data_IF_249756511705
#
_entry.id   IF_249756511705
#
_cell.length_a   1.000
_cell.length_b   1.000
_cell.length_c   1.000
_cell.angle_alpha   90.00
_cell.angle_beta   90.00
_cell.angle_gamma   90.00
#
_symmetry.space_group_name_H-M   'P 1'
#
loop_
_entity.id
_entity.type
_entity.pdbx_description
1 polymer ?
#
# COMPACT_ATOMS: atom_id res chain seq x y z
N UNK A 1 -7.16 -28.74 -15.49
CA UNK A 1 -6.81 -27.34 -14.57
C UNK A 1 -4.88 -27.26 -15.53
N UNK A 2 -4.38 -27.82 -15.25
CA UNK A 2 -3.08 -28.02 -16.33
C UNK A 2 -3.17 -26.85 -17.90
N UNK A 3 -4.02 -27.24 -18.80
CA UNK A 3 -4.02 -26.67 -19.98
C UNK A 3 -4.28 -24.85 -20.03
N UNK A 4 -5.50 -24.97 -19.01
CA UNK A 4 -6.10 -23.19 -19.03
C UNK A 4 -4.37 -22.55 -18.49
N UNK A 5 -3.90 -23.17 -17.49
CA UNK A 5 -2.50 -22.78 -16.53
C UNK A 5 -1.69 -22.37 -17.58
N UNK A 6 -1.03 -23.32 -18.39
CA UNK A 6 -0.39 -23.21 -19.50
C UNK A 6 -0.75 -21.96 -20.41
N UNK A 7 -2.07 -21.85 -21.18
CA UNK A 7 -2.47 -21.00 -22.24
C UNK A 7 -2.11 -19.14 -21.31
N UNK A 8 -2.39 -19.75 -19.67
CA UNK A 8 -2.46 -18.16 -19.16
C UNK A 8 -1.15 -17.46 -18.94
N UNK A 9 -0.53 -19.02 -18.67
CA UNK A 9 1.59 -18.29 -18.48
C UNK A 9 1.51 -17.90 -19.88
N UNK A 10 1.21 -18.93 -21.09
CA UNK A 10 1.79 -18.07 -22.34
C UNK A 10 1.64 -16.82 -22.65
N UNK A 11 0.44 -16.70 -22.22
CA UNK A 11 -0.70 -15.64 -22.69
C UNK A 11 0.03 -14.19 -21.83
N UNK A 12 0.29 -14.26 -20.67
CA UNK A 12 0.89 -13.99 -19.23
C UNK A 12 2.80 -13.36 -20.03
N UNK A 13 3.35 -13.92 -20.25
CA UNK A 13 4.25 -14.09 -20.92
C UNK A 13 4.41 -13.41 -22.19
N UNK A 14 3.65 -13.84 -23.02
CA UNK A 14 3.66 -13.23 -24.39
C UNK A 14 3.00 -11.66 -24.29
N UNK A 15 1.79 -11.06 -23.84
CA UNK A 15 1.28 -10.02 -23.27
C UNK A 15 2.58 -9.15 -22.36
N UNK A 16 3.09 -9.93 -21.25
CA UNK A 16 4.44 -9.15 -20.70
C UNK A 16 5.57 -8.45 -21.41
N UNK A 17 5.73 -9.48 -22.06
CA UNK A 17 6.68 -9.41 -23.77
C UNK A 17 6.51 -8.17 -24.28
N UNK A 18 5.16 -8.43 -25.45
CA UNK A 18 4.35 -7.05 -26.07
C UNK A 18 4.38 -5.94 -25.17
N UNK A 19 3.84 -5.60 -24.68
CA UNK A 19 3.49 -4.33 -23.44
C UNK A 19 4.71 -3.98 -23.15
N UNK A 20 5.41 -4.94 -22.15
CA UNK A 20 6.53 -4.65 -21.33
C UNK A 20 7.65 -4.00 -22.62
N UNK A 21 7.92 -4.48 -23.95
CA UNK A 21 8.86 -4.05 -24.39
C UNK A 21 8.32 -2.78 -25.42
N UNK A 22 6.84 -2.38 -25.33
CA UNK A 22 6.51 -1.26 -25.93
C UNK A 22 6.72 0.09 -24.75
N UNK A 23 6.48 -0.29 -23.93
CA UNK A 23 6.09 0.82 -22.98
C UNK A 23 7.49 1.03 -22.35
N UNK A 24 8.77 0.33 -22.21
CA UNK A 24 10.03 0.16 -21.93
C UNK A 24 11.02 0.53 -22.99
N UNK A 25 10.78 0.34 -24.32
CA UNK A 25 11.61 1.50 -24.79
C UNK A 25 11.09 2.96 -25.47
N UNK A 26 10.10 2.71 -24.78
CA UNK A 26 9.68 4.52 -24.72
C UNK A 26 10.05 5.35 -23.55
N UNK A 27 10.26 4.73 -22.14
CA UNK A 27 10.48 5.11 -21.23
C UNK A 27 11.83 5.03 -20.57
N UNK A 28 12.33 4.10 -20.72
CA UNK A 28 13.88 3.75 -20.13
C UNK A 28 14.99 4.23 -20.36
N UNK A 29 15.61 4.15 -20.05
CA UNK A 29 17.10 4.40 -20.52
C UNK A 29 17.51 2.88 -20.75
N UNK A 30 18.79 2.67 -21.45
CA UNK A 30 18.96 1.00 -21.84
C UNK A 30 19.34 0.50 -20.74
N UNK A 31 20.03 0.38 -19.51
CA UNK A 31 20.05 0.18 -18.65
C UNK A 31 19.00 -0.05 -17.42
N UNK A 32 18.36 0.78 -17.35
CA UNK A 32 17.22 0.47 -16.64
C UNK A 32 16.42 -0.56 -17.04
N UNK A 33 15.90 -0.79 -18.68
CA UNK A 33 14.84 -1.46 -18.92
C UNK A 33 15.64 -2.90 -18.74
N UNK A 34 17.20 -3.15 -18.79
CA UNK A 34 17.35 -4.39 -18.19
C UNK A 34 17.44 -5.47 -17.01
N UNK A 35 17.43 -4.12 -16.25
CA UNK A 35 17.04 -4.50 -14.61
C UNK A 35 15.69 -5.02 -14.60
N UNK A 36 14.64 -3.66 -15.07
CA UNK A 36 13.35 -3.86 -14.56
C UNK A 36 12.41 -5.61 -15.45
N UNK A 37 13.11 -5.38 -16.86
CA UNK A 37 12.51 -6.51 -17.44
C UNK A 37 13.42 -7.78 -16.83
N UNK A 38 14.62 -7.98 -16.05
CA UNK A 38 14.79 -9.53 -15.13
C UNK A 38 13.86 -9.48 -14.01
N UNK A 39 13.99 -8.69 -13.65
CA UNK A 39 12.92 -8.64 -11.92
C UNK A 39 11.69 -9.19 -12.17
N UNK A 40 10.99 -8.44 -13.44
CA UNK A 40 9.38 -8.92 -14.03
C UNK A 40 9.82 -10.51 -14.46
N UNK A 41 10.90 -11.24 -15.04
CA UNK A 41 11.06 -12.29 -15.42
C UNK A 41 11.27 -13.16 -14.55
N UNK A 42 11.99 -12.40 -13.54
CA UNK A 42 12.45 -13.28 -12.33
C UNK A 42 10.90 -13.85 -11.59
N UNK A 43 10.17 -12.97 -11.06
CA UNK A 43 8.91 -12.68 -10.87
C UNK A 43 7.71 -13.76 -11.17
N UNK A 44 7.70 -13.77 -12.85
CA UNK A 44 7.02 -14.89 -13.33
C UNK A 44 7.43 -16.08 -13.22
N UNK A 45 8.83 -16.20 -12.82
CA UNK A 45 9.58 -17.15 -12.62
C UNK A 45 9.24 -18.24 -11.57
N UNK A 46 9.09 -17.42 -10.16
CA UNK A 46 9.23 -17.26 -9.11
C UNK A 46 7.62 -18.06 -8.85
N UNK A 47 6.42 -17.18 -9.39
CA UNK A 47 5.39 -17.64 -9.26
C UNK A 47 4.86 -19.41 -10.06
N UNK A 48 5.71 -19.57 -11.08
CA UNK A 48 5.39 -20.94 -11.67
C UNK A 48 5.21 -21.96 -11.10
N UNK A 49 4.40 -22.43 -10.97
CA UNK A 49 3.45 -23.57 -10.25
C UNK A 49 2.52 -23.15 -8.14
N UNK A 50 3.06 -21.79 -8.42
CA UNK A 50 2.93 -21.40 -7.04
C UNK A 50 1.43 -19.69 -7.85
N UNK A 51 1.07 -20.18 -9.02
CA UNK A 51 0.09 -18.89 -9.16
C UNK A 51 -1.02 -19.09 -8.20
N UNK A 52 -1.53 -20.07 -8.21
CA UNK A 52 -2.96 -20.68 -7.27
C UNK A 52 -2.55 -20.07 -5.52
N UNK A 53 -1.50 -19.89 -5.21
CA UNK A 53 -0.96 -19.47 -3.99
C UNK A 53 -0.91 -17.76 -4.16
N UNK A 54 -0.38 -17.39 -4.93
CA UNK A 54 -0.32 -16.15 -4.99
C UNK A 54 -1.71 -15.39 -5.49
N UNK A 55 -2.72 -15.94 -6.34
CA UNK A 55 -3.92 -15.51 -5.94
C UNK A 55 -5.27 -15.73 -5.28
N UNK A 56 -4.51 -16.77 -4.83
CA UNK A 56 -5.41 -17.20 -3.27
C UNK A 56 -5.06 -16.25 -2.21
N UNK A 57 -3.59 -16.19 -2.03
CA UNK A 57 -3.43 -14.97 -1.20
C UNK A 57 -4.22 -13.62 -1.35
N UNK A 58 -3.73 -13.12 -2.24
CA UNK A 58 -4.40 -11.73 -2.78
C UNK A 58 -5.91 -11.68 -2.89
N UNK A 59 -6.79 -13.11 -2.79
CA UNK A 59 -8.02 -12.79 -2.23
C UNK A 59 -8.29 -12.89 -0.71
N UNK A 60 -7.60 -13.41 -0.34
CA UNK A 60 -7.86 -13.76 1.02
C UNK A 60 -7.32 -12.68 1.54
N UNK A 61 -6.46 -11.76 1.46
CA UNK A 61 -6.29 -10.23 1.85
C UNK A 61 -6.94 -9.90 1.64
N UNK A 62 -7.45 -9.34 0.97
CA UNK A 62 -8.72 -8.42 0.30
C UNK A 62 -9.90 -8.96 1.14
N UNK A 63 -10.12 -10.19 1.25
CA UNK A 63 -11.31 -10.66 2.21
C UNK A 63 -10.91 -10.28 3.82
N UNK A 64 -9.64 -10.37 4.59
CA UNK A 64 -8.99 -10.43 5.82
C UNK A 64 -8.87 -8.95 5.89
N UNK A 65 -8.42 -8.12 5.31
CA UNK A 65 -8.46 -7.24 5.49
C UNK A 65 -9.89 -6.00 5.44
N UNK A 66 -10.68 -6.34 4.74
CA UNK A 66 -11.81 -6.14 4.81
C UNK A 66 -12.42 -6.33 6.43
N UNK A 67 -13.13 -8.05 6.69
CA UNK A 67 -13.60 -8.03 7.44
C UNK A 67 -12.60 -7.26 9.00
N UNK A 68 -11.66 -7.18 8.93
CA UNK A 68 -10.70 -6.84 10.31
C UNK A 68 -10.71 -5.72 9.90
N UNK A 69 -10.91 -4.75 9.30
CA UNK A 69 -11.63 -3.17 9.15
C UNK A 69 -12.75 -3.10 9.62
N UNK A 70 -13.91 -4.11 8.94
CA UNK A 70 -15.14 -3.66 9.71
C UNK A 70 -15.32 -3.70 10.89
N UNK A 71 -14.86 -4.89 11.55
CA UNK A 71 -14.69 -5.52 13.03
C UNK A 71 -14.54 -4.72 13.82
N UNK A 72 -13.46 -3.64 13.40
CA UNK A 72 -12.95 -2.61 14.14
C UNK A 72 -13.72 -1.62 14.13
N UNK A 73 -14.31 -1.31 13.04
CA UNK A 73 -14.92 -0.21 12.98
C UNK A 73 -16.84 -0.48 13.64
N UNK A 74 -16.82 -1.83 13.65
CA UNK A 74 -18.50 -2.26 14.09
C UNK A 74 -17.89 -1.90 16.03
N UNK A 75 -16.69 -2.58 16.47
CA UNK A 75 -16.42 -2.35 17.89
C UNK A 75 -16.39 -0.91 18.42
N UNK A 76 -16.26 -0.25 17.83
CA UNK A 76 -16.12 1.24 18.30
C UNK A 76 -17.54 2.01 17.62
N UNK A 77 -18.20 1.89 16.32
CA UNK A 77 -19.66 2.41 15.84
C UNK A 77 -20.49 1.91 17.35
N UNK A 78 -20.56 0.93 17.66
CA UNK A 78 -21.91 0.61 18.38
C UNK A 78 -21.64 1.10 19.66
N UNK A 79 -21.03 1.13 20.61
CA UNK A 79 -20.71 2.23 21.51
C UNK A 79 -20.50 3.45 21.84
N UNK A 80 -19.81 4.18 20.91
CA UNK A 80 -19.93 5.02 19.68
C UNK A 80 -21.61 5.77 19.64
N UNK A 81 -21.91 5.34 19.14
CA UNK A 81 -23.67 5.86 18.94
C UNK A 81 -24.77 5.65 19.96
N UNK A 82 -24.60 4.65 20.98
CA UNK A 82 -24.82 4.66 22.23
C UNK A 82 -24.52 5.21 23.26
N UNK A 83 -23.53 6.08 23.46
CA UNK A 83 -23.15 6.91 24.13
C UNK A 83 -23.77 8.14 23.82
N UNK A 84 -23.93 8.09 22.28
CA UNK A 84 -24.39 9.87 21.50
C UNK A 84 -26.02 9.64 22.01
N UNK A 85 -26.74 8.50 21.87
CA UNK A 85 -27.88 8.42 22.17
C UNK A 85 -28.51 8.50 23.51
N UNK A 86 -27.50 8.03 24.05
CA UNK A 86 -28.09 8.61 25.70
C UNK A 86 -27.74 9.90 26.13
N UNK A 87 -26.76 10.15 26.09
CA UNK A 87 -25.92 11.76 26.25
C UNK A 87 -27.42 12.47 25.14
N UNK A 88 -28.10 12.44 23.92
CA UNK A 88 -28.74 13.02 23.80
C UNK A 88 -29.98 12.75 24.12
N UNK A 89 -30.68 11.88 24.79
CA UNK A 89 -31.43 11.81 25.69
C UNK A 89 -31.74 12.61 27.32
N UNK A 90 -29.82 12.19 27.85
CA UNK A 90 -30.15 13.26 29.20
C UNK A 90 -30.34 14.72 28.86
N UNK A 91 -30.17 15.46 27.51
CA UNK A 91 -29.75 17.06 27.67
C UNK A 91 -30.79 17.52 26.78
N UNK A 92 -31.96 17.32 27.64
CA UNK A 92 -33.32 18.15 27.43
C UNK A 92 -33.59 19.75 27.23
N UNK A 93 -32.37 20.09 27.85
CA UNK A 93 -32.44 21.55 28.53
C UNK A 93 -31.01 22.94 27.48
N UNK A 94 -30.28 22.06 27.01
CA UNK A 94 -29.15 23.32 25.91
C UNK A 94 -29.52 23.62 25.02
N UNK A 95 -29.14 24.52 25.18
CA UNK A 95 -29.52 25.81 23.29
C UNK A 95 -28.48 25.15 22.32
N UNK A 96 -29.69 24.89 21.14
CA UNK A 96 -29.35 24.14 19.95
C UNK A 96 -27.98 24.24 18.97
N UNK A 97 -27.08 25.39 19.42
CA UNK A 97 -25.89 25.44 19.14
C UNK A 97 -25.13 24.71 19.75
N UNK A 98 -24.75 25.03 21.20
CA UNK A 98 -23.96 24.36 22.03
C UNK A 98 -24.34 22.91 21.61
N UNK A 99 -25.28 21.97 21.20
CA UNK A 99 -25.32 20.72 21.65
C UNK A 99 -24.70 20.61 19.93
N UNK A 100 -24.93 21.46 18.78
CA UNK A 100 -24.58 21.29 17.58
C UNK A 100 -23.11 21.39 17.45
N UNK A 101 -22.70 22.13 17.96
CA UNK A 101 -20.75 21.97 18.28
C UNK A 101 -20.14 21.02 19.03
N UNK A 102 -20.62 20.74 20.63
CA UNK A 102 -20.23 19.32 21.00
C UNK A 102 -20.63 18.20 20.28
N UNK A 103 -21.66 17.87 19.66
CA UNK A 103 -21.95 16.31 18.88
C UNK A 103 -20.64 16.78 16.90
N UNK A 104 -20.89 18.36 16.73
CA UNK A 104 -19.84 18.01 15.50
C UNK A 104 -18.07 17.44 15.90
N UNK A 105 -17.35 18.17 17.27
CA UNK A 105 -15.97 17.78 17.72
C UNK A 105 -16.31 16.14 18.25
N UNK A 106 -17.49 15.40 18.99
CA UNK A 106 -17.57 14.43 19.04
C UNK A 106 -17.54 13.40 17.79
N UNK A 107 -17.93 13.37 16.77
CA UNK A 107 -18.08 13.12 16.00
C UNK A 107 -16.48 13.20 14.96
N UNK A 108 -15.55 14.15 15.11
CA UNK A 108 -14.60 14.40 14.70
C UNK A 108 -13.70 13.29 15.29
N UNK A 109 -13.56 13.57 16.65
CA UNK A 109 -12.59 13.04 17.50
C UNK A 109 -12.88 11.33 16.92
N UNK A 110 -14.37 10.66 17.29
CA UNK A 110 -14.92 9.61 16.80
C UNK A 110 -13.98 8.88 15.28
N UNK A 111 -14.24 9.93 14.02
CA UNK A 111 -13.91 9.51 13.08
C UNK A 111 -12.42 9.49 12.86
N UNK A 112 -11.47 10.35 13.41
CA UNK A 112 -10.38 10.40 13.71
C UNK A 112 -9.90 8.99 14.12
N UNK A 113 -10.47 8.27 15.39
CA UNK A 113 -9.90 6.94 16.25
C UNK A 113 -10.26 5.97 14.83
N UNK A 114 -11.67 6.07 14.11
CA UNK A 114 -11.82 5.07 13.47
C UNK A 114 -10.87 4.80 12.03
N UNK A 115 -10.13 5.96 11.64
CA UNK A 115 -9.17 5.87 10.53
C UNK A 115 -7.70 5.60 11.28
N UNK A 116 -7.75 5.79 12.25
CA UNK A 116 -6.22 5.14 12.74
C UNK A 116 -6.60 3.87 12.96
N UNK A 117 -7.64 3.10 13.80
CA UNK A 117 -8.05 1.78 13.87
C UNK A 117 -8.01 1.01 12.59
N UNK A 118 -8.75 1.48 11.01
CA UNK A 118 -8.56 1.26 10.08
C UNK A 118 -7.13 1.24 9.16
N UNK A 119 -6.08 2.22 9.50
CA UNK A 119 -4.85 2.11 9.14
C UNK A 119 -4.31 0.82 9.98
N UNK A 120 -4.22 0.77 11.73
CA UNK A 120 -3.61 -0.36 11.62
C UNK A 120 -4.01 -1.57 11.40
N UNK A 121 -5.59 -1.93 11.17
CA UNK A 121 -5.61 -3.11 10.90
C UNK A 121 -5.18 -3.12 9.27
N UNK A 122 -5.03 -2.68 8.33
CA UNK A 122 -4.32 -2.39 7.40
C UNK A 122 -2.85 -2.62 7.24
N UNK A 123 -1.98 -2.37 8.02
CA UNK A 123 -1.03 -2.87 8.45
C UNK A 123 -0.40 -4.13 8.75
N UNK A 124 -1.16 -4.86 9.70
CA UNK A 124 -1.17 -6.01 10.01
C UNK A 124 -1.20 -6.73 8.89
N UNK A 125 -2.37 -6.94 8.34
CA UNK A 125 -2.67 -7.71 6.85
C UNK A 125 -1.27 -7.75 5.92
N UNK A 126 -1.00 -5.74 5.44
CA UNK A 126 0.04 -6.00 4.81
C UNK A 126 1.17 -6.62 5.24
N UNK A 127 1.75 -6.57 6.35
CA UNK A 127 2.60 -7.30 6.65
C UNK A 127 2.80 -8.91 6.16
N UNK A 128 1.42 -9.63 6.61
CA UNK A 128 1.63 -10.83 6.31
C UNK A 128 1.21 -11.28 4.58
N UNK A 129 0.58 -10.22 3.89
CA UNK A 129 1.02 -10.08 3.02
C UNK A 129 2.13 -10.00 1.90
N UNK A 130 3.04 -9.00 2.55
CA UNK A 130 4.41 -9.06 2.16
C UNK A 130 5.13 -10.38 2.50
N UNK A 131 5.02 -10.88 3.50
CA UNK A 131 5.43 -12.08 3.80
C UNK A 131 5.47 -13.28 2.75
N UNK A 132 4.10 -13.24 2.20
CA UNK A 132 3.98 -14.74 1.09
C UNK A 132 4.41 -14.22 0.17
N UNK A 133 4.66 -13.44 -0.25
CA UNK A 133 5.40 -12.78 -1.87
C UNK A 133 6.96 -13.06 -1.44
N UNK A 134 7.41 -12.45 -0.19
CA UNK A 134 9.08 -12.75 -0.26
C UNK A 134 9.28 -14.15 -0.32
N UNK A 135 8.45 -14.94 0.81
CA UNK A 135 8.62 -16.78 0.66
C UNK A 135 8.73 -17.09 -0.91
N UNK A 136 7.76 -16.42 -1.95
CA UNK A 136 7.79 -16.96 -3.07
C UNK A 136 8.63 -16.53 -3.80
N UNK A 137 9.30 -15.15 -3.48
CA UNK A 137 10.36 -14.35 -4.50
C UNK A 137 11.90 -15.84 -3.97
N UNK A 138 11.62 -15.77 -2.47
CA UNK A 138 12.62 -17.14 -1.62
C UNK A 138 13.07 -18.15 -2.91
N UNK A 139 11.83 -18.78 -3.52
CA UNK A 139 11.61 -19.85 -3.52
C UNK A 139 11.42 -20.78 -2.56
N UNK A 140 11.27 -20.81 -1.55
CA UNK A 140 11.19 -21.68 -0.28
C UNK A 140 9.57 -22.11 -0.58
N UNK A 141 9.53 -23.16 0.47
CA UNK A 141 8.01 -23.41 0.46
C UNK A 141 6.75 -22.59 1.23
N UNK A 142 6.70 -21.94 0.24
CA UNK A 142 5.39 -20.91 0.46
C UNK A 142 4.55 -21.21 0.91
N UNK A 143 3.39 -21.06 1.92
CA UNK A 143 2.20 -21.58 2.44
C UNK A 143 1.65 -20.04 2.66
N UNK A 144 0.38 -20.39 2.51
CA UNK A 144 -1.02 -18.91 2.74
C UNK A 144 -0.83 -18.60 4.29
N UNK A 145 -0.52 -19.74 5.51
CA UNK A 145 -0.54 -19.79 6.52
C UNK A 145 0.63 -18.31 6.99
N UNK A 146 1.64 -18.00 6.26
CA UNK A 146 2.60 -16.70 6.24
C UNK A 146 2.01 -15.52 6.18
N UNK A 147 0.67 -15.19 5.74
CA UNK A 147 -0.39 -14.44 5.61
C UNK A 147 -1.02 -14.11 6.46
N UNK A 148 -0.98 -15.17 7.65
CA UNK A 148 -1.39 -14.75 9.26
C UNK A 148 -0.28 -14.39 10.10
N UNK A 149 0.87 -14.29 9.67
CA UNK A 149 1.63 -14.02 10.57
C UNK A 149 2.08 -12.49 11.25
N UNK A 150 0.95 -11.45 10.58
CA UNK A 150 0.84 -10.20 10.73
C UNK A 150 -0.05 -10.21 12.58
N UNK A 151 -1.14 -10.96 12.69
CA UNK A 151 -1.99 -11.93 13.81
C UNK A 151 -0.94 -12.47 14.49
N UNK A 152 0.40 -13.36 14.47
CA UNK A 152 0.75 -13.77 15.64
C UNK A 152 1.71 -13.39 16.70
N UNK A 153 1.14 -13.88 17.63
CA UNK A 153 1.96 -12.50 18.80
C UNK A 153 1.93 -11.76 18.65
N UNK A 154 1.18 -11.12 20.31
CA UNK A 154 0.48 -9.79 20.66
C UNK A 154 2.17 -8.67 20.12
N UNK A 155 2.92 -8.97 20.53
CA UNK A 155 4.34 -8.48 20.41
C UNK A 155 4.77 -8.11 18.63
N UNK A 156 4.66 -8.66 18.21
CA UNK A 156 4.64 -9.12 16.57
C UNK A 156 3.50 -7.45 16.14
N UNK A 157 2.50 -7.98 16.64
CA UNK A 157 1.11 -7.44 15.95
C UNK A 157 1.27 -5.88 16.28
N UNK A 158 1.59 -5.43 17.63
CA UNK A 158 2.13 -4.06 17.84
C UNK A 158 3.14 -3.56 17.03
N UNK A 159 4.27 -4.30 16.92
CA UNK A 159 5.40 -4.00 16.37
C UNK A 159 4.74 -3.62 14.43
N UNK A 160 3.35 -4.41 13.86
CA UNK A 160 3.28 -4.12 12.87
C UNK A 160 2.79 -2.67 12.88
N UNK A 161 1.86 -2.71 13.70
CA UNK A 161 0.51 -1.67 13.46
C UNK A 161 1.32 -0.32 14.20
N UNK A 162 2.81 -0.35 14.98
CA UNK A 162 3.06 0.84 15.32
C UNK A 162 4.62 1.21 13.52
N UNK A 163 4.50 0.15 13.28
CA UNK A 163 5.64 0.65 11.46
C UNK A 163 4.28 1.26 10.47
N UNK A 164 2.66 0.82 10.55
CA UNK A 164 2.10 1.40 9.51
C UNK A 164 1.72 2.90 10.05
N UNK A 165 1.22 3.14 11.41
CA UNK A 165 0.74 4.54 12.18
C UNK A 165 2.12 5.34 11.85
N UNK A 166 3.76 4.85 12.43
CA UNK A 166 4.67 5.59 11.83
C UNK A 166 5.10 6.18 10.06
N UNK A 167 4.78 4.87 9.35
CA UNK A 167 4.80 5.17 7.93
C UNK A 167 3.80 6.39 7.57
N UNK A 168 2.53 6.16 7.83
CA UNK A 168 1.29 6.93 7.79
C UNK A 168 1.66 8.72 8.78
N UNK A 169 2.33 8.30 10.07
CA UNK A 169 2.63 10.14 10.24
C UNK A 169 3.62 10.67 9.30
N UNK A 170 4.74 9.85 8.93
CA UNK A 170 5.91 10.17 8.14
C UNK A 170 5.13 10.56 7.19
N UNK A 171 4.56 10.00 6.37
CA UNK A 171 4.12 10.79 4.61
C UNK A 171 2.96 11.24 5.16
N UNK A 172 2.03 11.07 5.94
CA UNK A 172 0.89 12.39 6.76
C UNK A 172 1.03 13.53 6.51
N UNK A 173 2.63 14.28 7.19
CA UNK A 173 3.41 15.26 7.13
C UNK A 173 3.22 16.26 5.96
N UNK A 174 2.78 15.94 4.86
CA UNK A 174 2.14 16.83 3.62
C UNK A 174 1.02 16.72 3.51
N UNK A 175 0.02 15.74 4.47
CA UNK A 175 -1.42 15.72 4.01
C UNK A 175 -1.81 17.22 4.65
N UNK A 176 -1.46 18.00 5.19
CA UNK A 176 -1.86 19.25 6.49
C UNK A 176 -1.49 19.88 4.83
N UNK A 177 -0.36 19.90 4.17
CA UNK A 177 -0.08 21.44 3.76
C UNK A 177 -0.92 20.82 2.11
N UNK A 178 -1.16 19.52 1.85
CA UNK A 178 -2.24 19.57 0.58
C UNK A 178 -3.79 19.93 1.16
N UNK A 179 -3.86 20.00 1.58
CA UNK A 179 -5.43 20.41 2.23
C UNK A 179 -5.44 21.82 2.35
N UNK A 180 -5.07 22.66 2.91
CA UNK A 180 -4.53 24.02 3.42
C UNK A 180 -4.50 24.21 1.75
N UNK A 181 -3.39 24.19 0.73
CA UNK A 181 -3.64 24.62 -0.81
C UNK A 181 -4.72 24.32 -1.39
N UNK A 182 -5.19 23.26 -1.14
CA UNK A 182 -6.82 22.81 -1.61
C UNK A 182 -8.04 23.61 -1.28
N UNK A 183 -8.10 24.02 0.20
CA UNK A 183 -8.99 24.79 0.67
C UNK A 183 -8.54 26.11 0.03
N UNK A 184 -7.16 26.38 -0.16
CA UNK A 184 -7.26 27.99 -0.78
C UNK A 184 -7.38 27.93 -1.97
N UNK A 185 -7.74 26.93 -2.87
CA UNK A 185 -7.66 26.67 -4.52
C UNK A 185 -9.16 27.02 -5.10
N UNK A 186 -10.49 26.50 -3.97
CA UNK A 186 -11.47 26.41 -3.35
C UNK A 186 -12.40 28.00 -3.24
N UNK A 187 -11.25 28.29 -2.31
CA UNK A 187 -11.62 29.35 -1.37
C UNK A 187 -11.58 30.87 -2.09
N UNK A 188 -10.94 31.34 -3.39
CA UNK A 188 -10.75 32.34 -4.25
C UNK A 188 -11.17 31.92 -4.76
N UNK A 189 -12.12 33.35 -4.97
CA UNK A 189 -12.29 34.13 -6.57
C UNK A 189 -11.53 35.35 -6.97
N UNK A 190 -10.55 34.95 -7.91
CA UNK A 190 -10.14 35.67 -8.64
C UNK A 190 -8.90 36.30 -8.93
N UNK A 191 -8.07 35.58 -8.23
CA UNK A 191 -6.62 36.08 -8.39
C UNK A 191 -5.57 34.91 -9.02
N UNK A 192 -5.06 35.24 -10.26
CA UNK A 192 -4.21 34.74 -11.14
C UNK A 192 -2.82 34.01 -10.83
N UNK A 193 -2.12 34.89 -9.82
CA UNK A 193 -0.88 34.82 -9.32
C UNK A 193 -1.06 34.41 -8.17
N UNK A 194 -2.25 33.84 -7.42
CA UNK A 194 -2.52 33.05 -6.15
C UNK A 194 -2.79 31.78 -6.61
N UNK A 195 -3.53 31.16 -7.99
CA UNK A 195 -3.85 30.30 -8.45
C UNK A 195 -2.49 29.25 -8.83
N UNK A 196 -1.45 30.49 -8.98
CA UNK A 196 -0.04 29.70 -9.66
C UNK A 196 1.01 29.50 -8.73
N UNK A 197 0.52 30.04 -7.36
CA UNK A 197 1.41 29.44 -6.46
C UNK A 197 0.71 28.49 -5.94
N UNK A 198 -0.49 28.59 -5.58
CA UNK A 198 -1.27 27.20 -4.79
C UNK A 198 -0.69 25.94 -5.48
N UNK A 199 -0.78 26.25 -7.04
CA UNK A 199 -0.82 25.10 -7.78
C UNK A 199 0.67 24.21 -7.97
N UNK A 200 1.50 25.11 -7.31
CA UNK A 200 3.27 24.79 -7.44
C UNK A 200 3.61 24.83 -6.64
N UNK A 201 2.71 24.58 -5.00
CA UNK A 201 2.81 24.53 -3.78
C UNK A 201 1.75 22.81 -3.73
N UNK A 202 0.97 22.51 -4.39
CA UNK A 202 0.29 21.29 -4.62
C UNK A 202 1.52 20.11 -4.90
N UNK A 203 1.57 20.69 -5.93
CA UNK A 203 3.40 19.77 -6.83
C UNK A 203 4.17 19.48 -6.18
N UNK A 204 4.69 20.63 -5.49
CA UNK A 204 5.96 19.95 -4.24
C UNK A 204 5.23 19.06 -3.29
N UNK A 205 4.27 19.35 -2.69
CA UNK A 205 3.70 18.29 -1.96
C UNK A 205 3.30 17.25 -2.47
N UNK A 206 2.56 16.97 -3.31
CA UNK A 206 2.26 15.57 -4.17
C UNK A 206 4.08 14.93 -4.16
N UNK A 207 4.87 15.64 -4.84
CA UNK A 207 6.83 14.84 -4.93
C UNK A 207 7.22 14.68 -3.59
N UNK A 208 6.76 15.48 -2.91
CA UNK A 208 7.30 15.06 -1.41
C UNK A 208 6.62 13.84 -0.97
N UNK A 209 5.16 13.82 -1.26
CA UNK A 209 4.88 12.62 -0.83
C UNK A 209 5.17 11.54 -0.98
N UNK A 210 5.09 11.25 -2.55
CA UNK A 210 5.95 10.41 -3.55
C UNK A 210 7.01 10.27 -3.58
N UNK A 211 7.75 10.71 -2.93
CA UNK A 211 9.08 10.40 -2.65
C UNK A 211 9.53 9.87 -0.98
N UNK A 212 8.29 10.34 -0.18
CA UNK A 212 8.65 9.96 1.10
C UNK A 212 8.01 8.34 1.24
N UNK A 213 6.81 7.88 0.44
CA UNK A 213 5.82 6.62 -0.26
C UNK A 213 7.06 5.60 -0.72
N UNK A 214 7.87 6.04 -1.41
CA UNK A 214 8.71 4.74 -1.96
C UNK A 214 10.02 4.76 -1.10
N UNK A 215 10.06 6.04 -0.59
CA UNK A 215 11.15 5.45 0.76
C UNK A 215 11.22 4.56 2.04
N UNK A 216 9.96 4.53 1.76
CA UNK A 216 9.22 3.40 2.88
C UNK A 216 8.82 2.07 2.66
N UNK A 217 8.77 2.56 0.97
CA UNK A 217 7.87 1.07 0.51
C UNK A 217 8.27 -0.09 0.93
N UNK A 218 9.47 -0.52 1.33
CA UNK A 218 10.57 -1.65 1.74
C UNK A 218 10.14 -2.06 3.20
N UNK A 219 9.54 -1.38 4.23
CA UNK A 219 9.44 -1.50 5.40
C UNK A 219 9.76 -2.91 5.99
N UNK A 220 8.56 -3.44 5.55
CA UNK A 220 7.72 -4.48 5.61
C UNK A 220 8.73 -5.31 5.01
N UNK A 221 9.57 -5.73 3.95
CA UNK A 221 10.68 -6.63 3.47
C UNK A 221 11.81 -6.83 4.76
N UNK A 222 11.87 -5.66 5.21
CA UNK A 222 13.37 -5.59 5.85
C UNK A 222 12.64 -5.78 7.56
N UNK A 223 11.38 -5.69 8.00
CA UNK A 223 11.13 -6.30 9.31
C UNK A 223 10.53 -7.95 8.82
N UNK A 224 10.75 -8.56 8.49
CA UNK A 224 10.28 -9.60 7.85
C UNK A 224 11.72 -10.32 7.91
N UNK A 225 12.58 -9.67 7.04
CA UNK A 225 13.87 -10.55 7.38
C UNK A 225 15.17 -10.36 8.94
N UNK A 226 14.35 -9.53 9.42
CA UNK A 226 15.05 -8.90 10.45
C UNK A 226 14.12 -8.43 11.72
N UNK A 227 13.40 -9.76 12.64
CA UNK A 227 12.70 -9.42 13.22
C UNK A 227 13.16 -9.25 14.64
N UNK A 228 14.06 -8.76 14.54
CA UNK A 228 14.96 -8.38 16.23
C UNK A 228 14.89 -6.51 15.95
N UNK A 229 14.59 -5.99 14.62
CA UNK A 229 14.70 -4.91 14.34
C UNK A 229 13.64 -4.09 15.25
N UNK A 230 14.10 -2.49 15.74
CA UNK A 230 12.89 -1.44 15.82
C UNK A 230 12.14 -1.45 14.79
N UNK A 231 11.03 -0.39 15.07
CA UNK A 231 10.38 -0.13 13.70
C UNK A 231 11.37 1.09 13.09
N UNK A 232 11.49 1.67 14.26
CA UNK A 232 12.59 3.18 13.47
C UNK A 232 14.04 2.83 12.94
N UNK A 233 14.25 1.55 12.90
CA UNK A 233 15.85 0.76 12.69
C UNK A 233 15.07 0.11 11.35
N UNK A 234 14.02 -0.38 11.30
CA UNK A 234 13.97 -0.70 10.01
C UNK A 234 13.88 0.46 9.05
N UNK A 235 12.67 1.10 9.30
CA UNK A 235 11.87 2.09 8.73
C UNK A 235 13.65 3.35 8.12
N UNK A 236 14.43 3.28 8.72
CA UNK A 236 15.89 4.03 8.63
C UNK A 236 16.55 3.13 7.38
N UNK A 237 16.61 1.35 7.27
CA UNK A 237 17.14 0.38 7.17
C UNK A 237 16.35 0.65 5.78
N UNK A 238 15.46 0.79 5.32
CA UNK A 238 14.48 1.02 3.89
C UNK A 238 14.51 2.30 3.16
N UNK A 239 15.14 3.33 3.72
CA UNK A 239 15.05 4.71 3.51
C UNK A 239 16.46 4.88 2.96
N UNK A 240 17.72 3.78 3.49
CA UNK A 240 18.94 4.10 3.17
C UNK A 240 19.06 2.74 1.64
N UNK A 241 18.09 1.36 1.83
CA UNK A 241 18.20 0.74 0.74
C UNK A 241 17.43 1.20 -0.96
N UNK A 242 16.65 2.06 -0.24
CA UNK A 242 16.25 3.13 -1.63
C UNK A 242 16.72 4.27 -2.17
N UNK A 243 18.15 4.84 -1.28
CA UNK A 243 18.88 5.72 -1.41
C UNK A 243 19.23 5.51 -3.13
N UNK A 244 19.21 6.12 -4.31
CA UNK A 244 19.75 5.88 -5.34
C UNK A 244 18.37 4.77 -6.38
N UNK A 245 18.05 4.29 -5.68
CA UNK A 245 16.78 3.37 -6.62
C UNK A 245 15.58 3.82 -6.17
N UNK A 246 14.87 5.01 -5.81
CA UNK A 246 13.50 5.39 -5.55
C UNK A 246 12.87 5.70 -6.81
N UNK A 247 13.70 5.58 -8.37
CA UNK A 247 13.07 6.24 -9.33
C UNK A 247 12.87 4.73 -10.10
N UNK A 248 14.43 4.01 -10.05
CA UNK A 248 13.98 2.77 -10.46
C UNK A 248 12.55 1.85 -9.54
N UNK A 249 12.41 2.19 -8.79
CA UNK A 249 10.82 1.38 -8.04
C UNK A 249 9.68 2.29 -8.73
N UNK A 250 9.81 3.22 -8.83
CA UNK A 250 8.51 4.30 -9.50
C UNK A 250 8.50 3.51 -11.29
N UNK A 251 9.63 3.63 -11.87
CA UNK A 251 9.71 2.95 -13.20
C UNK A 251 9.46 1.52 -13.40
N UNK A 252 9.53 0.37 -12.45
CA UNK A 252 9.26 -0.41 -12.38
C UNK A 252 7.58 -0.67 -11.96
N UNK A 253 6.97 0.15 -11.08
CA UNK A 253 5.23 0.42 -11.46
C UNK A 253 4.77 0.97 -12.20
N UNK A 254 5.85 2.03 -12.96
CA UNK A 254 4.96 2.72 -14.78
C UNK A 254 5.19 1.73 -15.58
N UNK A 255 6.00 0.66 -15.43
CA UNK A 255 5.76 -0.62 -16.38
C UNK A 255 4.65 -1.35 -16.55
N UNK A 256 3.86 -1.31 -15.03
CA UNK A 256 2.49 -2.07 -14.48
C UNK A 256 1.93 -1.30 -15.27
N UNK A 257 1.69 0.21 -15.88
CA UNK A 257 0.29 0.97 -16.06
C UNK A 257 -0.52 0.75 -17.12
N UNK A 258 -0.05 -0.47 -17.93
CA UNK A 258 -0.60 -0.81 -19.17
C UNK A 258 -1.20 -1.68 -18.27
N UNK A 259 -1.09 -2.84 -17.71
CA UNK A 259 -1.56 -4.06 -17.27
C UNK A 259 -2.67 -3.47 -16.26
N UNK A 260 -2.52 -2.52 -15.66
CA UNK A 260 -3.30 -1.79 -14.53
C UNK A 260 -4.74 -1.34 -15.93
N UNK A 261 -4.01 -0.60 -16.38
CA UNK A 261 -5.51 -0.21 -18.04
C UNK A 261 -6.10 -2.18 -18.42
N UNK A 262 -5.47 -2.60 -18.95
CA UNK A 262 -5.97 -3.85 -19.37
C UNK A 262 -6.56 -4.63 -17.94
N UNK A 263 -6.39 -4.25 -16.84
CA UNK A 263 -7.45 -4.97 -15.36
C UNK A 263 -8.36 -4.27 -15.22
N UNK A 264 -8.76 -3.36 -15.39
CA UNK A 264 -9.65 -1.94 -15.35
C UNK A 264 -10.92 -2.77 -16.27
N UNK A 265 -10.29 -2.84 -17.70
CA UNK A 265 -11.09 -2.73 -18.55
C UNK A 265 -11.90 -3.89 -18.82
N UNK A 266 -11.25 -5.25 -17.75
CA UNK A 266 -11.92 -6.39 -17.39
C UNK A 266 -12.70 -6.39 -16.04
N UNK A 267 -13.38 -5.19 -15.48
CA UNK A 267 -14.07 -4.80 -14.96
C UNK A 267 -13.17 -5.26 -13.30
N UNK A 268 -12.00 -5.12 -13.66
CA UNK A 268 -11.23 -5.31 -12.22
C UNK A 268 -10.71 -6.54 -11.86
N UNK A 269 -11.12 -7.56 -12.77
CA UNK A 269 -10.32 -8.81 -12.53
C UNK A 269 -9.33 -8.84 -12.77
N UNK A 270 -8.86 -8.22 -13.93
CA UNK A 270 -7.43 -8.50 -13.81
C UNK A 270 -6.16 -8.36 -12.56
N UNK A 271 -7.11 -7.60 -11.45
CA UNK A 271 -6.35 -7.19 -10.53
C UNK A 271 -5.75 -8.44 -9.53
N UNK A 272 -6.20 -9.64 -9.76
CA UNK A 272 -6.00 -10.58 -8.65
C UNK A 272 -4.70 -11.50 -9.64
N UNK A 273 -4.52 -10.77 -11.17
CA UNK A 273 -3.37 -11.78 -11.33
C UNK A 273 -2.16 -10.77 -11.21
N UNK A 274 -2.15 -9.72 -11.99
CA UNK A 274 -1.42 -8.56 -11.83
C UNK A 274 -1.01 -8.06 -10.06
N UNK A 275 -1.62 -8.10 -9.33
CA UNK A 275 -1.58 -8.20 -7.94
C UNK A 275 -0.38 -9.21 -7.45
N UNK A 276 -0.05 -10.39 -7.36
CA UNK A 276 0.70 -11.30 -7.57
C UNK A 276 1.97 -11.27 -7.98
N UNK A 277 1.76 -10.51 -9.16
CA UNK A 277 3.10 -10.82 -10.23
C UNK A 277 3.65 -9.13 -9.87
N UNK A 278 2.80 -8.36 -9.50
CA UNK A 278 3.74 -6.62 -8.97
C UNK A 278 4.57 -6.77 -7.56
N UNK A 279 3.60 -7.70 -6.76
CA UNK A 279 4.22 -8.41 -5.46
C UNK A 279 5.30 -9.11 -5.06
N UNK A 280 5.59 -9.91 -6.19
CA UNK A 280 6.67 -10.94 -6.35
C UNK A 280 7.35 -10.13 -7.21
N UNK A 281 7.50 -9.19 -8.31
CA UNK A 281 8.30 -8.33 -8.68
C UNK A 281 9.05 -7.20 -7.80
N UNK A 282 7.95 -6.49 -6.51
CA UNK A 282 8.81 -5.77 -5.25
C UNK A 282 9.57 -6.29 -4.37
N UNK A 283 9.26 -7.61 -4.27
CA UNK A 283 10.29 -8.34 -3.68
C UNK A 283 11.44 -8.95 -4.08
N UNK A 284 11.52 -8.95 -5.52
CA UNK A 284 12.70 -9.62 -6.09
C UNK A 284 13.39 -8.03 -6.42
N UNK A 285 13.02 -7.41 -6.77
CA UNK A 285 13.70 -5.55 -6.44
C UNK A 285 13.89 -5.73 -5.01
N UNK A 286 13.26 -5.93 -3.74
CA UNK A 286 14.02 -5.44 -2.70
C UNK A 286 15.64 -6.25 -2.68
N UNK A 287 15.17 -7.58 -2.57
CA UNK A 287 16.24 -8.48 -2.74
C UNK A 287 17.38 -8.21 -3.55
N UNK A 288 17.15 -7.78 -4.85
CA UNK A 288 17.91 -7.28 -5.37
C UNK A 288 18.89 -5.94 -5.08
N UNK A 289 17.98 -5.13 -4.19
CA UNK A 289 19.66 -4.20 -3.38
C UNK A 289 20.10 -4.14 -2.17
N UNK A 290 18.94 -5.29 -1.44
CA UNK A 290 19.69 -5.81 -0.24
C UNK A 290 20.58 -6.34 -0.33
N UNK A 291 20.43 -7.53 -1.50
CA UNK A 291 21.50 -8.48 -1.60
C UNK A 291 22.71 -8.53 -2.84
N UNK A 292 22.30 -7.51 -3.69
CA UNK A 292 23.00 -7.82 -4.77
C UNK A 292 23.02 -9.43 -5.60
N UNK A 293 22.10 -10.06 -5.36
CA UNK A 293 21.97 -11.27 -5.93
C UNK A 293 20.49 -10.83 -7.03
N UNK A 294 20.78 -11.60 -8.08
CA UNK A 294 20.10 -11.94 -9.05
C UNK A 294 20.35 -13.78 -8.72
N UNK A 295 19.42 -14.36 -8.84
CA UNK A 295 19.22 -16.13 -8.71
C UNK A 295 18.35 -16.63 -10.14
#
# INVERSE_FOLDING_TARGET
MCILWIILQNWYNYIDACISRSVQQFIFHKGDESMIGEMKREALYSLKGKWGLGVGSTILYFILSYVVSMAAMLILLIPGIIIFLLFAGLVGSLEGQTISNGASVTFGIFYCIMIILSSASYGITSYGYTNVFLQISKREDAKVDYLFEGFRGFKRMMKTIWAMLAILLYTGTWIPILLVALFAFFGEEGNASFAIAICVLLAISIVGMTVMYFSYALTYYVMIENPEYSVSQAMKESKNLMKGHKLDLFLLWLSFIGWAILALLTFGIGFLWLSPYMSTTTAHFYRYISKGEFQ
#
